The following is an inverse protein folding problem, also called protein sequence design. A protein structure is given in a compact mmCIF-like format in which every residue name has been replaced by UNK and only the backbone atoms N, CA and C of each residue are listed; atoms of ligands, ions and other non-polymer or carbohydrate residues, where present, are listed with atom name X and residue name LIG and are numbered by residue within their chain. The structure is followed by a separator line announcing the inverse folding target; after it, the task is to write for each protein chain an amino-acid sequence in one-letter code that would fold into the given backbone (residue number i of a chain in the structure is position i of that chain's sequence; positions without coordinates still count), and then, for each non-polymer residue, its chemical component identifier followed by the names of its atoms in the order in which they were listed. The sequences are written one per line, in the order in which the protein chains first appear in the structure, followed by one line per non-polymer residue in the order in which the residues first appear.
data_IF_996615743212
#
_entry.id   IF_996615743212
#
_cell.length_a   1.000
_cell.length_b   1.000
_cell.length_c   1.000
_cell.angle_alpha   90.00
_cell.angle_beta   90.00
_cell.angle_gamma   90.00
#
_symmetry.space_group_name_H-M   'P 1'
#
loop_
_entity.id
_entity.type
_entity.pdbx_description
1 polymer ?
#
# COMPACT_ATOMS: atom_id res chain seq x y z
N UNK A 1 51.76 -27.83 -13.58
CA UNK A 1 52.92 -27.11 -14.64
C UNK A 1 51.57 -26.24 -14.80
N UNK A 2 51.68 -24.55 -14.64
CA UNK A 2 52.88 -23.87 -14.28
C UNK A 2 52.13 -22.34 -14.52
N UNK A 3 52.17 -21.41 -13.27
CA UNK A 3 52.37 -19.71 -13.24
C UNK A 3 50.89 -19.48 -14.29
N UNK A 4 50.49 -18.22 -14.15
CA UNK A 4 50.96 -16.67 -12.99
C UNK A 4 49.60 -15.94 -12.99
N UNK A 5 49.02 -15.37 -11.88
CA UNK A 5 50.02 -14.12 -11.28
C UNK A 5 49.98 -13.03 -11.62
N UNK A 6 49.30 -11.79 -11.10
CA UNK A 6 49.15 -10.53 -11.19
C UNK A 6 48.71 -9.05 -12.63
N UNK A 7 47.83 -8.28 -11.93
CA UNK A 7 48.34 -6.69 -11.40
C UNK A 7 47.54 -6.18 -11.32
N UNK A 8 46.87 -5.59 -10.30
CA UNK A 8 47.63 -3.94 -9.59
C UNK A 8 47.26 -2.77 -10.63
N UNK A 9 45.94 -1.90 -10.69
CA UNK A 9 46.05 -0.92 -11.05
C UNK A 9 45.26 0.22 -10.42
N UNK A 10 45.74 0.71 -9.53
CA UNK A 10 45.37 1.92 -8.76
C UNK A 10 44.94 3.25 -9.33
N UNK A 11 44.18 3.43 -10.10
CA UNK A 11 43.88 4.89 -10.84
C UNK A 11 43.04 5.72 -9.70
N UNK A 12 43.79 7.19 -9.00
CA UNK A 12 43.72 8.14 -8.27
C UNK A 12 43.35 9.11 -9.38
N UNK A 13 41.61 9.46 -9.35
CA UNK A 13 41.03 10.73 -10.52
C UNK A 13 40.81 11.53 -9.28
N UNK A 14 41.39 12.22 -8.82
CA UNK A 14 41.17 13.68 -8.20
C UNK A 14 40.30 14.41 -9.28
N UNK A 15 39.07 14.95 -8.32
CA UNK A 15 38.42 16.50 -9.47
C UNK A 15 37.79 17.05 -8.45
N UNK A 16 38.56 18.18 -8.25
CA UNK A 16 38.09 20.02 -7.79
C UNK A 16 36.64 20.26 -7.13
N UNK A 17 36.47 20.50 -6.43
CA UNK A 17 35.53 21.51 -5.83
C UNK A 17 35.36 22.61 -6.40
N UNK A 18 34.32 23.02 -6.74
CA UNK A 18 33.54 24.29 -6.98
C UNK A 18 32.81 24.96 -5.97
N UNK A 19 32.52 25.81 -5.08
CA UNK A 19 31.89 26.32 -4.17
C UNK A 19 31.86 27.69 -4.60
N UNK A 20 30.43 27.76 -5.29
CA UNK A 20 29.67 29.24 -6.17
C UNK A 20 28.95 30.08 -4.35
N UNK A 21 29.86 30.56 -3.94
CA UNK A 21 28.97 31.87 -2.85
C UNK A 21 28.04 32.25 -3.70
N UNK A 22 26.90 32.24 -2.63
CA UNK A 22 25.94 33.83 -2.17
C UNK A 22 25.81 34.93 -1.56
N UNK A 23 25.73 36.28 -2.25
CA UNK A 23 25.77 36.88 -0.53
C UNK A 23 24.45 36.96 0.14
N UNK A 24 24.78 37.27 1.12
CA UNK A 24 23.95 37.92 2.58
C UNK A 24 23.47 39.34 2.04
N UNK A 25 21.99 39.86 2.23
CA UNK A 25 21.50 40.73 2.61
C UNK A 25 21.30 41.02 3.79
N UNK A 26 21.58 41.62 4.76
CA UNK A 26 21.08 42.40 6.35
C UNK A 26 20.76 43.77 6.11
N UNK A 27 19.65 43.84 6.46
CA UNK A 27 19.38 45.24 7.08
C UNK A 27 17.66 44.98 7.49
N UNK A 28 17.21 45.01 8.50
CA UNK A 28 17.67 46.19 9.75
C UNK A 28 16.11 46.75 9.69
N UNK A 29 15.55 47.11 10.61
CA UNK A 29 14.69 47.69 11.71
C UNK A 29 13.40 47.56 11.57
N UNK A 30 12.96 47.77 12.78
CA UNK A 30 11.51 47.59 13.15
C UNK A 30 11.22 49.24 13.44
N UNK A 31 10.08 49.99 13.33
CA UNK A 31 9.16 51.03 14.10
C UNK A 31 8.10 50.37 14.87
N UNK A 32 8.42 50.98 16.32
CA UNK A 32 7.38 50.81 17.20
C UNK A 32 6.17 52.24 16.92
N UNK A 33 5.44 52.22 17.71
CA UNK A 33 4.17 53.25 18.18
C UNK A 33 3.10 53.15 17.08
N UNK A 34 2.02 53.92 17.49
CA UNK A 34 1.30 53.76 19.46
C UNK A 34 -0.27 53.52 19.06
N UNK A 35 -0.04 52.91 20.74
CA UNK A 35 -1.56 52.80 21.37
C UNK A 35 -2.80 53.92 21.49
N UNK A 36 -3.63 54.28 20.60
CA UNK A 36 -5.01 54.76 21.03
C UNK A 36 -5.95 54.14 20.30
N UNK A 37 -7.23 53.86 21.33
CA UNK A 37 -7.91 53.96 22.43
C UNK A 37 -9.70 53.55 22.11
N UNK A 38 -10.14 52.89 23.36
CA UNK A 38 -11.77 53.06 23.39
C UNK A 38 -12.33 51.46 23.01
N UNK A 39 -13.39 51.25 23.58
CA UNK A 39 -13.77 51.36 24.82
C UNK A 39 -14.15 49.74 25.12
N UNK A 40 -14.44 49.64 26.26
CA UNK A 40 -14.88 48.34 27.82
C UNK A 40 -16.04 48.52 26.83
N UNK A 41 -16.69 46.84 26.54
CA UNK A 41 -17.94 46.33 26.68
C UNK A 41 -18.00 45.38 28.14
N UNK A 42 -19.28 45.30 28.85
CA UNK A 42 -19.05 44.75 30.53
C UNK A 42 -18.90 42.77 30.00
N UNK A 43 -18.68 42.24 30.69
CA UNK A 43 -18.19 40.97 30.65
C UNK A 43 -19.77 40.60 30.99
N UNK A 44 -20.92 39.67 29.49
CA UNK A 44 -21.75 39.19 29.79
C UNK A 44 -21.93 37.22 30.32
N UNK A 45 -22.09 37.01 30.97
CA UNK A 45 -22.09 36.10 31.86
C UNK A 45 -22.52 35.00 30.74
N UNK A 46 -20.72 33.68 30.79
CA UNK A 46 -21.09 32.25 30.57
C UNK A 46 -21.96 31.47 31.16
N UNK A 47 -22.77 31.06 30.06
CA UNK A 47 -23.43 29.70 30.34
C UNK A 47 -22.48 28.64 30.29
N UNK A 48 -22.74 27.33 31.07
CA UNK A 48 -21.57 26.23 31.22
C UNK A 48 -21.77 25.78 29.46
N UNK A 49 -20.96 25.17 28.98
CA UNK A 49 -20.26 24.52 28.12
C UNK A 49 -20.55 23.21 28.29
N UNK A 50 -21.62 22.80 27.67
CA UNK A 50 -21.80 21.63 27.54
C UNK A 50 -21.01 20.43 27.03
N UNK A 51 -20.80 19.30 27.80
CA UNK A 51 -19.25 18.25 26.78
C UNK A 51 -19.41 18.01 25.71
N UNK A 52 -18.81 18.00 24.71
CA UNK A 52 -19.07 18.03 23.00
C UNK A 52 -18.83 16.30 23.48
N UNK A 53 -19.50 15.24 23.74
CA UNK A 53 -19.85 13.86 22.94
C UNK A 53 -18.94 13.52 22.28
N UNK A 54 -17.87 12.48 22.10
CA UNK A 54 -16.95 12.06 21.12
C UNK A 54 -17.50 11.79 20.17
N UNK A 55 -17.64 12.36 18.62
CA UNK A 55 -17.99 11.98 17.47
C UNK A 55 -16.87 10.95 17.24
N UNK A 56 -18.50 9.48 17.28
CA UNK A 56 -18.22 8.31 16.65
C UNK A 56 -17.85 8.80 15.00
N UNK A 57 -16.61 7.84 14.53
CA UNK A 57 -16.15 7.99 13.25
C UNK A 57 -17.05 7.60 12.08
N UNK A 58 -17.60 9.05 11.44
CA UNK A 58 -18.57 8.78 10.75
C UNK A 58 -18.25 7.48 9.98
N UNK A 59 -19.26 6.90 9.64
CA UNK A 59 -19.42 5.52 8.51
C UNK A 59 -18.91 6.27 7.00
N UNK A 60 -17.61 6.40 6.65
CA UNK A 60 -17.76 6.79 5.32
C UNK A 60 -18.76 6.09 4.22
N UNK A 61 -19.41 6.31 3.42
CA UNK A 61 -19.79 5.79 2.56
C UNK A 61 -18.79 5.13 1.74
N UNK A 62 -18.77 3.63 1.65
CA UNK A 62 -18.02 2.94 0.50
C UNK A 62 -18.25 2.93 -0.42
N UNK A 63 -17.95 4.03 -1.29
CA UNK A 63 -17.34 4.00 -2.53
C UNK A 63 -17.87 2.44 -3.44
N UNK A 64 -18.69 2.56 -4.52
CA UNK A 64 -18.67 0.59 -5.03
C UNK A 64 -17.58 0.20 -4.78
N UNK A 65 -16.92 -0.80 -4.20
CA UNK A 65 -15.90 -0.99 -3.65
C UNK A 65 -15.27 -1.58 -4.90
N UNK A 66 -14.65 -2.23 -5.07
CA UNK A 66 -13.73 -3.04 -6.05
C UNK A 66 -13.93 -4.52 -5.66
N UNK A 67 -14.83 -4.64 -6.51
CA UNK A 67 -15.27 -6.38 -6.61
C UNK A 67 -13.86 -7.02 -6.82
N UNK A 68 -14.34 -7.59 -6.52
CA UNK A 68 -13.29 -8.90 -6.99
C UNK A 68 -13.76 -9.38 -8.39
N UNK A 69 -12.68 -9.21 -8.95
CA UNK A 69 -12.83 -9.82 -10.47
C UNK A 69 -12.10 -11.25 -10.79
N UNK A 70 -12.80 -11.62 -11.79
CA UNK A 70 -12.45 -12.85 -12.67
C UNK A 70 -11.79 -12.51 -14.14
N UNK A 71 -10.44 -12.74 -14.42
CA UNK A 71 -9.99 -12.38 -15.94
C UNK A 71 -9.93 -13.91 -15.97
N UNK A 72 -9.92 -14.30 -17.36
CA UNK A 72 -9.67 -15.79 -18.31
C UNK A 72 -9.29 -14.93 -19.46
N UNK A 73 -8.19 -15.86 -19.89
CA UNK A 73 -7.18 -15.67 -21.06
C UNK A 73 -7.48 -17.08 -22.03
N UNK A 74 -7.27 -17.20 -23.14
CA UNK A 74 -7.25 -18.32 -23.87
C UNK A 74 -8.76 -19.00 -24.03
N UNK A 75 -8.05 -20.36 -24.47
CA UNK A 75 -9.88 -21.58 -24.60
C UNK A 75 -9.52 -23.02 -24.34
N UNK A 76 -10.65 -23.58 -23.83
CA UNK A 76 -10.06 -24.96 -23.86
C UNK A 76 -9.19 -25.36 -22.68
N UNK A 77 -8.38 -26.32 -22.34
CA UNK A 77 -7.28 -26.82 -22.05
C UNK A 77 -6.15 -25.76 -21.75
N UNK A 78 -5.89 -24.52 -22.46
CA UNK A 78 -5.03 -23.56 -22.09
C UNK A 78 -5.90 -22.53 -21.58
N UNK A 79 -7.13 -22.48 -21.16
CA UNK A 79 -7.72 -21.20 -20.60
C UNK A 79 -6.91 -21.12 -18.96
N UNK A 80 -6.76 -19.93 -18.81
CA UNK A 80 -6.19 -19.50 -17.59
C UNK A 80 -6.86 -17.93 -17.12
N UNK A 81 -7.19 -18.51 -15.32
CA UNK A 81 -7.96 -16.97 -15.09
C UNK A 81 -7.18 -17.06 -14.03
N UNK A 82 -7.02 -15.83 -13.72
CA UNK A 82 -6.91 -15.00 -12.68
C UNK A 82 -8.00 -14.34 -11.71
N UNK A 83 -8.52 -14.18 -10.32
CA UNK A 83 -9.40 -13.81 -9.67
C UNK A 83 -8.01 -12.48 -9.22
N UNK A 84 -9.00 -11.17 -9.00
CA UNK A 84 -8.25 -9.59 -8.67
C UNK A 84 -8.83 -8.75 -8.04
N UNK A 85 -8.54 -8.23 -7.04
CA UNK A 85 -8.91 -6.87 -6.91
C UNK A 85 -7.85 -5.46 -6.69
N UNK A 86 -8.07 -4.77 -7.76
CA UNK A 86 -7.04 -3.37 -7.11
C UNK A 86 -7.77 -2.59 -6.13
N UNK A 87 -6.67 -2.33 -4.91
CA UNK A 87 -7.28 -1.15 -3.98
C UNK A 87 -6.01 0.11 -4.56
N UNK A 88 -6.40 1.24 -4.41
CA UNK A 88 -5.89 2.19 -4.92
C UNK A 88 -6.54 3.49 -4.10
N UNK A 89 -5.69 4.51 -3.92
CA UNK A 89 -6.45 5.41 -3.39
C UNK A 89 -6.17 6.96 -4.06
N UNK A 90 -6.84 7.66 -3.65
CA UNK A 90 -7.08 9.00 -4.44
C UNK A 90 -6.00 10.16 -3.52
N UNK A 91 -5.10 10.83 -4.44
CA UNK A 91 -4.22 11.83 -3.88
C UNK A 91 -4.35 13.16 -4.33
N UNK A 92 -5.96 13.43 -4.68
CA UNK A 92 -6.28 14.46 -5.35
C UNK A 92 -5.52 15.05 -6.71
N UNK A 93 -4.01 14.68 -6.53
CA UNK A 93 -3.46 14.43 -8.16
C UNK A 93 -3.55 13.46 -9.10
N UNK A 94 -4.66 12.56 -8.92
CA UNK A 94 -4.63 11.28 -9.74
C UNK A 94 -5.28 9.77 -8.72
N UNK A 95 -5.11 8.92 -9.22
CA UNK A 95 -5.10 7.36 -8.34
C UNK A 95 -3.90 6.80 -8.46
N UNK A 96 -3.08 6.69 -7.12
CA UNK A 96 -2.32 5.99 -6.97
C UNK A 96 -2.59 4.14 -6.64
N UNK A 97 -2.01 3.18 -6.93
CA UNK A 97 -2.15 1.75 -6.67
C UNK A 97 -1.49 1.98 -5.65
N UNK A 98 -2.19 1.10 -4.49
CA UNK A 98 -1.95 0.87 -3.07
C UNK A 98 -1.24 -0.73 -3.32
N UNK A 99 -2.39 -1.49 -3.97
CA UNK A 99 -2.30 -2.84 -3.59
C UNK A 99 -3.09 -3.54 -4.90
N UNK A 100 -2.36 -4.52 -5.35
CA UNK A 100 -3.25 -5.64 -6.64
C UNK A 100 -3.40 -7.01 -5.47
N UNK A 101 -4.26 -7.49 -5.35
CA UNK A 101 -4.21 -9.02 -4.32
C UNK A 101 -5.08 -9.87 -5.84
N UNK A 102 -4.20 -10.85 -5.76
CA UNK A 102 -4.39 -11.66 -7.25
C UNK A 102 -4.48 -13.33 -6.91
N UNK A 103 -5.76 -13.99 -7.23
CA UNK A 103 -4.95 -15.49 -6.92
C UNK A 103 -5.23 -16.06 -8.53
N UNK A 104 -4.12 -16.69 -8.52
CA UNK A 104 -4.13 -17.22 -10.09
C UNK A 104 -3.01 -18.91 -9.73
N UNK A 105 -2.84 -19.64 -11.22
CA UNK A 105 -2.03 -20.62 -10.70
C UNK A 105 -0.81 -20.56 -10.44
N UNK A 106 -0.45 -21.54 -9.48
CA UNK A 106 0.83 -21.51 -9.03
C UNK A 106 1.19 -22.87 -9.50
N UNK A 107 2.79 -23.60 -8.85
CA UNK A 107 2.79 -24.80 -8.99
C UNK A 107 2.09 -25.54 -9.13
N UNK A 108 2.15 -26.61 -9.73
CA UNK A 108 1.24 -27.97 -9.83
C UNK A 108 -0.07 -27.76 -10.58
N UNK A 109 -0.46 -26.39 -11.00
CA UNK A 109 -1.89 -25.78 -11.14
C UNK A 109 -2.66 -25.54 -9.30
N UNK A 110 -1.94 -25.89 -8.28
CA UNK A 110 -2.63 -25.40 -7.23
C UNK A 110 -2.15 -24.05 -7.15
N UNK A 111 -3.85 -23.78 -6.84
CA UNK A 111 -3.82 -22.15 -6.63
C UNK A 111 -3.00 -21.39 -5.50
N UNK A 112 -2.37 -19.97 -6.19
CA UNK A 112 -1.51 -19.39 -5.65
C UNK A 112 -1.82 -17.93 -5.41
N UNK A 113 -2.14 -17.15 -4.07
CA UNK A 113 -2.02 -16.03 -3.65
C UNK A 113 -0.79 -15.32 -3.87
N UNK A 114 -1.02 -14.48 -4.74
CA UNK A 114 0.00 -12.92 -4.92
C UNK A 114 -0.10 -11.86 -4.74
N UNK A 115 0.42 -10.71 -3.96
CA UNK A 115 0.35 -9.57 -3.93
C UNK A 115 1.36 -8.56 -4.91
N UNK A 116 0.57 -7.95 -5.28
CA UNK A 116 1.35 -6.63 -6.25
C UNK A 116 1.66 -5.58 -5.49
N UNK A 117 2.88 -5.42 -4.64
CA UNK A 117 2.64 -4.21 -3.66
C UNK A 117 3.27 -3.27 -4.20
N UNK A 118 3.53 -1.85 -4.18
CA UNK A 118 3.97 -0.85 -4.80
C UNK A 118 5.82 -0.89 -4.84
N UNK A 119 6.65 0.13 -4.83
CA UNK A 119 7.87 0.31 -5.38
C UNK A 119 7.92 0.67 -3.47
N UNK A 120 9.78 1.42 -3.03
CA UNK A 120 9.82 1.66 -1.79
C UNK A 120 9.65 0.94 -0.65
N UNK A 121 9.29 -0.19 -1.15
CA UNK A 121 8.96 -1.38 0.15
C UNK A 121 10.41 -1.46 1.14
N UNK A 122 10.26 -1.78 2.90
CA UNK A 122 11.46 -2.18 3.46
C UNK A 122 11.73 -3.75 3.12
N UNK A 123 11.94 -4.27 2.28
CA UNK A 123 11.90 -5.68 2.07
C UNK A 123 11.81 -6.58 3.07
N UNK A 124 12.92 -6.82 3.90
CA UNK A 124 13.22 -7.55 5.08
C UNK A 124 12.04 -7.62 6.24
N UNK A 125 11.05 -7.00 6.23
CA UNK A 125 9.91 -6.86 7.22
C UNK A 125 8.95 -7.88 6.39
N UNK A 126 9.11 -8.26 5.10
CA UNK A 126 8.23 -8.81 4.39
C UNK A 126 6.88 -8.64 4.19
N UNK A 127 5.77 -9.25 4.22
CA UNK A 127 4.20 -8.64 4.45
C UNK A 127 3.20 -9.72 5.44
N UNK A 128 2.63 -8.72 5.99
CA UNK A 128 1.43 -9.78 6.97
C UNK A 128 0.40 -9.38 6.53
N UNK A 129 0.09 -10.75 6.25
CA UNK A 129 -1.94 -11.08 6.01
C UNK A 129 -2.78 -11.05 7.59
N UNK A 130 -3.55 -10.57 7.76
CA UNK A 130 -4.38 -11.07 8.52
C UNK A 130 -5.73 -10.59 8.30
N UNK A 131 -6.82 -12.05 8.14
CA UNK A 131 -8.16 -11.92 7.93
C UNK A 131 -9.04 -11.97 9.26
N UNK A 132 -9.45 -10.41 9.21
CA UNK A 132 -10.28 -10.02 10.34
C UNK A 132 -9.59 -9.67 11.44
N UNK A 133 -9.75 -10.46 12.52
CA UNK A 133 -9.05 -10.48 14.04
C UNK A 133 -7.86 -11.35 14.24
N UNK A 134 -8.04 -12.47 13.25
CA UNK A 134 -7.50 -13.69 13.19
C UNK A 134 -5.61 -13.82 13.18
N UNK A 135 -5.37 -14.48 12.99
CA UNK A 135 -3.83 -15.16 13.44
C UNK A 135 -3.08 -14.13 12.06
N UNK A 136 -2.07 -13.50 11.96
CA UNK A 136 -1.32 -12.70 11.33
C UNK A 136 -0.01 -14.14 10.34
N UNK A 137 -0.22 -14.06 9.01
CA UNK A 137 0.39 -14.71 8.17
C UNK A 137 1.61 -14.12 7.52
N UNK A 138 2.91 -14.18 7.86
CA UNK A 138 3.97 -13.43 7.31
C UNK A 138 4.05 -14.37 5.25
N UNK A 139 3.95 -13.38 4.56
CA UNK A 139 4.49 -13.13 3.57
C UNK A 139 5.88 -13.08 3.59
N UNK A 140 6.74 -13.66 2.40
CA UNK A 140 8.21 -13.38 1.93
C UNK A 140 7.99 -12.40 0.57
N UNK A 141 8.81 -11.62 0.31
CA UNK A 141 8.46 -10.84 -0.91
C UNK A 141 9.37 -11.92 -1.83
N UNK A 142 9.05 -12.08 -2.84
CA UNK A 142 10.00 -13.08 -3.61
C UNK A 142 10.50 -12.78 -4.66
N UNK A 143 10.21 -11.52 -5.52
CA UNK A 143 10.92 -10.74 -6.20
C UNK A 143 10.34 -9.43 -6.51
N UNK A 144 10.62 -8.82 -7.37
CA UNK A 144 10.57 -7.41 -7.58
C UNK A 144 10.95 -7.33 -8.90
N UNK A 145 10.33 -6.16 -9.58
CA UNK A 145 10.35 -5.89 -11.47
C UNK A 145 9.93 -4.54 -11.28
N UNK A 146 9.72 -3.48 -12.39
CA UNK A 146 9.40 -2.25 -12.83
C UNK A 146 8.33 -1.82 -12.39
N UNK A 147 7.00 -2.43 -12.36
CA UNK A 147 6.00 -2.42 -11.34
C UNK A 147 5.85 -3.02 -10.04
N UNK A 148 6.68 -3.02 -9.61
CA UNK A 148 6.82 -3.88 -8.22
C UNK A 148 7.22 -4.57 -7.50
N UNK A 149 6.56 -4.92 -6.28
CA UNK A 149 7.42 -5.82 -5.65
C UNK A 149 6.37 -7.25 -5.21
N UNK A 150 6.41 -8.21 -5.48
CA UNK A 150 5.63 -9.60 -5.34
C UNK A 150 5.81 -9.95 -3.94
N UNK A 151 4.81 -10.65 -3.08
CA UNK A 151 4.69 -11.74 -2.10
C UNK A 151 3.77 -12.53 -2.00
N UNK A 152 3.47 -14.13 -1.93
CA UNK A 152 2.60 -14.47 -2.28
C UNK A 152 2.75 -15.99 -1.59
N UNK A 153 1.98 -16.84 -1.59
CA UNK A 153 1.83 -17.97 -0.92
C UNK A 153 0.83 -19.31 -1.75
N UNK A 154 1.36 -20.60 -1.23
CA UNK A 154 -0.07 -20.98 -2.01
C UNK A 154 -1.22 -21.38 -0.68
N UNK A 155 -2.36 -21.34 -1.99
CA UNK A 155 -3.20 -21.12 -1.21
C UNK A 155 -3.94 -22.38 -0.69
N UNK A 156 -3.75 -22.77 0.55
CA UNK A 156 -4.18 -23.86 0.97
C UNK A 156 -5.59 -23.96 1.21
N UNK A 157 -6.12 -25.32 1.51
CA UNK A 157 -7.64 -25.56 1.90
C UNK A 157 -8.08 -24.61 2.75
N UNK A 158 -7.43 -24.04 4.09
CA UNK A 158 -7.75 -23.22 5.46
C UNK A 158 -7.66 -22.20 4.97
N UNK A 159 -6.64 -21.75 4.37
CA UNK A 159 -6.87 -19.81 3.83
C UNK A 159 -7.72 -19.82 3.42
N UNK A 160 -8.61 -20.54 2.06
CA UNK A 160 -9.27 -20.37 1.13
C UNK A 160 -10.44 -19.80 1.85
N UNK A 161 -10.60 -21.22 2.66
CA UNK A 161 -11.97 -21.34 3.86
C UNK A 161 -12.29 -19.89 4.63
N UNK A 162 -10.74 -19.24 5.34
CA UNK A 162 -11.20 -18.27 5.80
C UNK A 162 -10.92 -17.25 4.80
N UNK A 163 -10.39 -16.82 3.96
CA UNK A 163 -10.58 -15.83 2.76
C UNK A 163 -12.55 -15.88 2.30
N UNK A 164 -12.58 -16.85 2.44
CA UNK A 164 -14.34 -17.18 1.98
C UNK A 164 -15.39 -16.58 2.83
N UNK A 165 -14.98 -16.63 4.25
CA UNK A 165 -15.64 -17.07 5.69
C UNK A 165 -15.19 -15.16 6.03
N UNK A 166 -14.38 -14.67 5.88
CA UNK A 166 -14.37 -13.57 6.37
C UNK A 166 -14.31 -12.58 5.67
N UNK A 167 -14.67 -11.88 6.48
CA UNK A 167 -14.89 -10.35 6.07
C UNK A 167 -14.23 -8.98 5.17
N UNK A 168 -12.99 -8.79 6.15
CA UNK A 168 -11.73 -8.29 5.65
C UNK A 168 -10.27 -8.87 5.52
N UNK A 169 -9.36 -8.59 4.96
CA UNK A 169 -8.00 -9.13 5.08
C UNK A 169 -7.33 -8.10 4.95
N UNK A 170 -6.59 -7.32 6.15
CA UNK A 170 -5.83 -6.43 6.86
C UNK A 170 -4.33 -7.22 5.55
N UNK A 171 -3.39 -6.29 4.54
CA UNK A 171 -2.37 -6.79 4.07
C UNK A 171 -1.48 -5.43 4.83
N UNK A 172 -0.28 -5.69 5.63
CA UNK A 172 0.98 -4.91 6.28
C UNK A 172 1.86 -5.13 6.01
N UNK A 173 2.40 -3.53 5.29
CA UNK A 173 4.23 -3.61 4.77
C UNK A 173 4.55 -2.74 5.28
N UNK A 174 6.14 -2.49 5.40
CA UNK A 174 6.62 -1.48 5.38
C UNK A 174 7.53 -0.68 4.46
N UNK A 175 7.06 0.74 4.22
CA UNK A 175 7.80 1.43 3.93
C UNK A 175 9.28 1.03 3.90
N UNK A 176 10.14 1.98 2.48
CA UNK A 176 11.45 2.38 2.55
C UNK A 176 11.96 2.94 4.13
N UNK A 177 10.82 3.42 4.74
CA UNK A 177 11.22 4.60 5.77
C UNK A 177 10.90 3.90 7.35
N UNK A 178 10.59 2.66 6.51
CA UNK A 178 10.40 1.63 8.06
C UNK A 178 8.68 1.64 9.11
N UNK A 179 8.36 2.89 7.88
CA UNK A 179 6.79 2.75 8.94
C UNK A 179 6.04 2.00 8.26
N UNK A 180 4.99 1.71 9.16
CA UNK A 180 3.93 0.80 8.63
C UNK A 180 2.58 1.23 7.82
N UNK A 181 2.37 0.44 6.60
CA UNK A 181 1.25 0.72 5.98
C UNK A 181 0.38 -0.68 5.73
N UNK A 182 -0.71 -0.45 6.21
CA UNK A 182 -1.91 -0.99 6.07
C UNK A 182 -3.01 -1.26 5.00
N UNK A 183 -3.23 -1.91 4.64
CA UNK A 183 -4.35 -1.49 3.15
C UNK A 183 -5.61 -2.59 3.84
N UNK A 184 -6.49 -2.37 3.81
CA UNK A 184 -7.99 -2.85 4.11
C UNK A 184 -7.97 -3.32 2.90
N UNK A 185 -8.79 -4.85 2.79
CA UNK A 185 -9.12 -5.24 1.80
C UNK A 185 -10.65 -6.06 1.62
N UNK A 186 -11.68 -5.53 1.08
CA UNK A 186 -12.80 -6.29 1.43
C UNK A 186 -13.04 -7.66 1.06
N UNK A 187 -13.44 -8.91 1.32
CA UNK A 187 -13.41 -10.27 1.13
C UNK A 187 -15.43 -10.30 0.77
N UNK A 188 -15.78 -9.24 0.69
CA UNK A 188 -17.04 -9.13 -0.16
C UNK A 188 -16.97 -9.38 -1.51
N UNK A 189 -17.53 -10.95 -2.05
CA UNK A 189 -17.78 -11.09 -3.22
C UNK A 189 -16.55 -12.22 -3.18
N UNK A 190 -15.52 -12.40 -2.62
CA UNK A 190 -14.40 -13.10 -2.83
C UNK A 190 -14.93 -14.85 -3.59
N UNK A 191 -15.75 -15.17 -2.12
CA UNK A 191 -16.41 -16.53 -2.37
C UNK A 191 -16.42 -17.28 -3.65
N UNK A 192 -17.93 -16.04 -4.39
CA UNK A 192 -18.44 -16.20 -5.64
C UNK A 192 -17.18 -16.03 -6.65
N UNK A 193 -16.06 -14.77 -6.79
CA UNK A 193 -15.25 -14.82 -7.85
C UNK A 193 -14.01 -16.39 -7.56
N UNK A 194 -13.89 -16.94 -6.63
CA UNK A 194 -12.93 -18.21 -6.60
C UNK A 194 -13.89 -18.83 -7.06
N UNK A 195 -14.75 -19.02 -7.22
CA UNK A 195 -15.68 -20.28 -7.62
C UNK A 195 -15.62 -19.76 -9.21
N UNK A 196 -15.70 -18.79 -9.68
CA UNK A 196 -15.86 -18.63 -10.88
C UNK A 196 -14.27 -18.61 -11.33
N UNK A 197 -13.57 -18.50 -11.00
CA UNK A 197 -11.72 -19.05 -10.88
C UNK A 197 -11.62 -20.48 -11.15
N UNK A 198 -12.01 -21.05 -10.02
CA UNK A 198 -12.19 -22.41 -10.33
C UNK A 198 -12.74 -23.46 -11.58
N UNK A 199 -14.19 -22.61 -11.79
CA UNK A 199 -14.73 -23.18 -13.05
C UNK A 199 -14.51 -22.53 -14.39
N UNK A 200 -13.20 -21.74 -14.09
CA UNK A 200 -12.91 -20.82 -15.56
C UNK A 200 -13.78 -19.87 -15.59
N UNK A 201 -14.88 -19.36 -15.36
CA UNK A 201 -15.89 -18.38 -15.67
C UNK A 201 -15.08 -16.70 -15.25
N UNK A 202 -14.96 -16.07 -16.59
CA UNK A 202 -15.05 -14.94 -16.32
C UNK A 202 -15.56 -13.58 -15.64
N UNK A 203 -15.58 -13.06 -15.37
CA UNK A 203 -16.78 -12.12 -14.44
C UNK A 203 -17.37 -10.94 -15.56
N UNK A 204 -18.40 -10.93 -15.90
CA UNK A 204 -19.00 -9.72 -16.62
C UNK A 204 -18.64 -8.82 -16.62
N UNK A 205 -18.47 -8.04 -17.58
CA UNK A 205 -18.00 -6.59 -17.52
C UNK A 205 -19.27 -6.02 -18.13
N UNK A 206 -19.93 -5.33 -17.03
CA UNK A 206 -21.55 -4.94 -17.41
C UNK A 206 -21.48 -3.61 -18.38
#
# INVERSE_FOLDING_TARGET
MTTARSAIGSILALVLVSASGMPAMAQATAPSSPAQGSPSQSPQPSAPSEPAAPSAPATADAAPGPNWRVNCDGEGEARRCTVLQNLVADQGQGQQRLLTVMIQPGADAQPALLLALPHGLFLPAGVQLQIDGGEAEKLVIQTADQNGSYAGAALETDLIDRLKRGSALAVTFQSAQQQPVTVPVTLAGFSQAFEDYTAGRATETP
#
